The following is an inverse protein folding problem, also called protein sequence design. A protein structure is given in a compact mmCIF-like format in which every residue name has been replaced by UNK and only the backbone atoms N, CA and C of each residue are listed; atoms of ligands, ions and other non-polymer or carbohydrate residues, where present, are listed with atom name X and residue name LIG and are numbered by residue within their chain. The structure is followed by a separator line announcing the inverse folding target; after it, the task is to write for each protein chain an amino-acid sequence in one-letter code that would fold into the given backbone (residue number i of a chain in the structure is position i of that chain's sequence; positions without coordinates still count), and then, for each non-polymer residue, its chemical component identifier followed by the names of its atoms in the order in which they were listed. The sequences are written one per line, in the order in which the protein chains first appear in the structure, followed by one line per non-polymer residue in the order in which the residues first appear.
data_IF_616036082004
#
_entry.id   IF_616036082004
#
_cell.length_a   1.000
_cell.length_b   1.000
_cell.length_c   1.000
_cell.angle_alpha   90.00
_cell.angle_beta   90.00
_cell.angle_gamma   90.00
#
_symmetry.space_group_name_H-M   'P 1'
#
loop_
_entity.id
_entity.type
_entity.pdbx_description
1 polymer ?
#
# COMPACT_ATOMS: atom_id res chain seq x y z
N UNK A 1 20.80 44.32 -0.78
CA UNK A 1 19.12 43.45 -0.86
C UNK A 1 19.91 42.20 -1.09
N UNK A 2 19.76 41.33 0.06
CA UNK A 2 20.15 40.40 -0.27
C UNK A 2 19.22 39.10 -0.48
N UNK A 3 19.64 38.58 -1.84
CA UNK A 3 19.17 37.16 -2.95
C UNK A 3 18.31 35.99 -1.82
N UNK A 4 17.26 36.08 -1.80
CA UNK A 4 16.76 34.98 -1.13
C UNK A 4 17.39 33.97 -1.75
N UNK A 5 18.04 32.44 -1.60
CA UNK A 5 18.07 31.34 -2.67
C UNK A 5 17.13 30.84 -2.12
N UNK A 6 16.49 30.41 -2.85
CA UNK A 6 15.06 28.92 -2.50
C UNK A 6 16.14 27.83 -2.57
N UNK A 7 15.80 26.86 -1.85
CA UNK A 7 16.39 25.98 -1.55
C UNK A 7 16.56 24.91 -2.25
N UNK A 8 17.75 24.18 -2.72
CA UNK A 8 17.65 23.27 -3.70
C UNK A 8 16.73 22.10 -3.54
N UNK A 9 15.37 21.98 -4.87
CA UNK A 9 14.79 20.86 -5.05
C UNK A 9 15.13 19.76 -5.44
N UNK A 10 15.30 19.07 -4.00
CA UNK A 10 15.65 17.76 -3.23
C UNK A 10 14.94 17.20 -4.48
N UNK A 11 15.60 16.35 -5.58
CA UNK A 11 14.74 15.38 -6.44
C UNK A 11 14.40 14.15 -5.48
N UNK A 12 12.95 14.24 -5.40
CA UNK A 12 12.12 13.06 -4.42
C UNK A 12 11.69 12.17 -4.81
N UNK A 13 12.20 10.95 -5.20
CA UNK A 13 11.37 9.65 -6.08
C UNK A 13 9.73 9.45 -6.26
N UNK A 14 9.43 10.33 -4.48
CA UNK A 14 7.50 10.13 -4.58
C UNK A 14 7.70 11.90 -4.01
N UNK A 15 6.38 12.03 -5.31
CA UNK A 15 5.88 13.35 -5.11
C UNK A 15 5.89 13.50 -3.53
N UNK A 16 6.05 15.02 -2.99
CA UNK A 16 6.05 15.69 -1.58
C UNK A 16 4.56 15.50 -1.03
N UNK A 17 3.28 15.72 -2.11
CA UNK A 17 2.16 15.75 -1.94
C UNK A 17 1.44 14.56 -1.06
N UNK A 18 2.12 13.54 -1.20
CA UNK A 18 2.11 11.99 -1.01
C UNK A 18 2.45 11.68 0.48
N UNK A 19 3.59 12.21 0.97
CA UNK A 19 4.15 12.32 2.17
C UNK A 19 3.48 13.39 3.41
N UNK A 20 3.38 12.71 4.60
CA UNK A 20 2.75 13.52 5.43
C UNK A 20 3.48 12.94 7.05
N UNK A 21 4.68 14.30 7.02
CA UNK A 21 5.45 13.64 8.59
C UNK A 21 4.04 13.87 9.77
N UNK A 22 4.14 13.04 10.69
CA UNK A 22 3.30 12.89 11.14
C UNK A 22 4.10 12.65 12.75
N UNK A 23 5.36 12.52 12.97
CA UNK A 23 6.18 13.11 13.96
C UNK A 23 7.52 13.01 13.61
N UNK A 24 7.90 14.40 13.78
CA UNK A 24 9.43 14.79 13.77
C UNK A 24 10.13 13.97 14.48
N UNK A 25 11.41 13.74 14.46
CA UNK A 25 12.62 13.09 15.39
C UNK A 25 13.30 13.91 15.53
N UNK A 26 14.13 13.83 17.04
CA UNK A 26 14.96 14.85 17.15
C UNK A 26 15.99 14.86 16.58
N UNK A 27 16.35 15.91 16.04
CA UNK A 27 17.71 15.75 15.63
C UNK A 27 19.60 15.61 16.42
N UNK A 28 19.25 14.30 16.76
CA UNK A 28 20.26 14.41 18.19
C UNK A 28 21.46 13.06 17.68
N UNK A 29 20.82 12.18 16.73
CA UNK A 29 22.29 11.26 16.32
C UNK A 29 22.65 11.21 15.36
N UNK A 30 23.95 11.62 14.90
CA UNK A 30 24.93 11.40 13.67
C UNK A 30 25.18 9.60 14.06
N UNK A 31 24.60 9.28 12.71
CA UNK A 31 24.52 8.06 11.69
C UNK A 31 22.63 7.22 11.97
N UNK A 32 22.56 7.18 11.45
CA UNK A 32 20.85 7.10 11.55
C UNK A 32 20.84 5.40 11.76
N UNK A 33 19.48 5.21 12.26
CA UNK A 33 19.54 3.59 12.38
C UNK A 33 18.57 3.34 10.95
N UNK A 34 17.75 2.19 10.96
CA UNK A 34 17.35 1.60 9.81
C UNK A 34 16.10 2.19 9.05
N UNK A 35 15.45 2.13 8.33
CA UNK A 35 14.36 2.60 8.02
C UNK A 35 13.33 1.21 8.40
N UNK A 36 12.27 1.46 8.51
CA UNK A 36 11.22 0.15 8.82
C UNK A 36 9.64 0.86 7.85
N UNK A 37 9.52 0.18 6.53
CA UNK A 37 8.01 0.51 6.44
C UNK A 37 6.65 -0.56 7.24
N UNK A 38 6.29 -0.22 8.07
CA UNK A 38 5.16 -0.32 8.65
C UNK A 38 3.92 -0.59 7.87
N UNK A 39 3.69 -1.86 6.95
CA UNK A 39 2.92 -2.07 6.06
C UNK A 39 1.90 -2.27 6.36
N UNK A 40 0.28 -2.11 6.22
CA UNK A 40 -0.69 -2.35 6.46
C UNK A 40 -2.12 -2.77 5.48
N UNK A 41 -2.25 -1.52 4.15
CA UNK A 41 -3.46 -1.63 3.63
C UNK A 41 -2.74 -1.63 2.58
N UNK A 42 -2.02 -1.73 1.75
CA UNK A 42 -1.11 -1.79 0.02
C UNK A 42 0.21 -2.48 0.42
N UNK A 43 -0.34 -4.15 0.71
CA UNK A 43 -0.15 -5.60 0.67
C UNK A 43 0.74 -5.52 -0.50
N UNK A 44 1.62 -5.11 -1.49
CA UNK A 44 2.02 -5.44 -2.71
C UNK A 44 3.47 -4.94 -2.19
N UNK A 45 4.67 -5.22 -3.28
CA UNK A 45 5.65 -4.85 -3.53
C UNK A 45 5.56 -3.77 -4.96
N UNK A 46 5.06 -4.12 -5.74
CA UNK A 46 5.30 -3.48 -7.06
C UNK A 46 4.43 -2.25 -7.10
N UNK A 47 4.16 -1.32 -7.63
CA UNK A 47 3.73 -0.03 -7.45
C UNK A 47 3.02 0.14 -6.39
N UNK A 48 4.00 0.37 -4.96
CA UNK A 48 3.37 0.91 -3.82
C UNK A 48 4.39 2.08 -3.75
N UNK A 49 3.67 3.72 -3.34
CA UNK A 49 4.39 4.37 -2.81
C UNK A 49 5.21 4.76 -1.88
N UNK A 50 4.68 4.02 -0.37
CA UNK A 50 4.62 3.62 0.70
C UNK A 50 6.47 3.12 0.64
N UNK A 51 6.32 1.93 0.09
CA UNK A 51 7.33 1.04 -0.28
C UNK A 51 8.82 1.69 -0.90
N UNK A 52 8.45 2.64 -1.74
CA UNK A 52 9.21 3.21 -2.97
C UNK A 52 9.86 3.87 -2.18
N UNK A 53 9.04 5.23 -1.12
CA UNK A 53 9.59 6.44 0.08
C UNK A 53 10.35 5.83 0.69
N UNK A 54 9.85 4.26 1.61
CA UNK A 54 10.70 3.81 2.78
C UNK A 54 12.50 3.52 2.07
N UNK A 55 12.40 2.40 0.73
CA UNK A 55 13.58 2.50 0.27
C UNK A 55 14.32 3.68 0.01
N UNK A 56 13.69 5.02 -0.86
CA UNK A 56 14.23 5.91 -0.91
C UNK A 56 14.90 6.55 -0.16
N UNK A 57 14.33 6.96 1.23
CA UNK A 57 14.92 7.24 2.42
C UNK A 57 16.16 6.57 2.95
N UNK A 58 16.67 5.36 2.97
CA UNK A 58 17.17 4.78 3.51
C UNK A 58 18.28 4.41 2.42
N UNK A 59 17.79 4.56 1.00
CA UNK A 59 19.30 4.96 0.03
C UNK A 59 19.70 6.04 0.36
N UNK A 60 19.02 7.48 1.04
CA UNK A 60 19.45 8.91 1.04
C UNK A 60 20.42 8.59 2.31
N UNK A 61 19.96 7.73 3.37
CA UNK A 61 20.74 8.13 4.57
C UNK A 61 21.64 6.92 4.63
N UNK A 62 21.94 5.85 3.71
CA UNK A 62 23.03 4.89 3.89
C UNK A 62 22.54 4.30 4.94
N UNK A 63 21.11 3.65 4.98
CA UNK A 63 20.61 2.99 5.91
C UNK A 63 20.16 1.47 5.59
N UNK A 64 19.97 0.55 6.28
CA UNK A 64 19.27 -0.66 5.48
C UNK A 64 17.65 -0.41 5.82
N UNK A 65 17.08 -1.12 5.22
CA UNK A 65 15.65 -1.14 4.93
C UNK A 65 14.93 -2.16 5.42
N UNK A 66 13.51 -2.25 6.11
CA UNK A 66 13.08 -3.47 6.51
C UNK A 66 11.72 -3.49 6.39
N UNK A 67 10.76 -4.47 6.24
CA UNK A 67 8.98 -4.33 6.25
C UNK A 67 8.58 -4.87 7.26
N UNK A 68 7.56 -4.43 8.35
CA UNK A 68 6.88 -4.91 9.06
C UNK A 68 5.66 -5.39 8.62
N UNK A 69 5.14 -5.72 9.01
CA UNK A 69 3.14 -6.39 9.03
C UNK A 69 2.73 -6.83 10.56
N UNK A 70 1.63 -6.64 11.09
CA UNK A 70 1.16 -6.51 12.41
C UNK A 70 0.08 -7.24 12.02
N UNK A 71 -0.36 -8.48 12.15
CA UNK A 71 -1.61 -9.09 12.15
C UNK A 71 -2.49 -9.46 13.34
N UNK A 72 -3.15 -7.94 13.34
CA UNK A 72 -4.68 -8.00 14.28
C UNK A 72 -5.30 -9.00 14.57
N UNK A 73 -5.87 -9.41 15.95
CA UNK A 73 -6.73 -10.33 16.09
C UNK A 73 -7.80 -9.53 15.96
N UNK A 74 -8.62 -10.10 14.58
CA UNK A 74 -10.25 -9.86 14.80
C UNK A 74 -10.56 -8.73 14.48
N UNK A 75 -9.62 -7.70 13.63
CA UNK A 75 -9.91 -6.68 12.94
C UNK A 75 -11.13 -6.62 11.89
N UNK A 76 -11.55 -5.62 12.92
CA UNK A 76 -13.12 -5.91 12.39
C UNK A 76 -14.04 -7.34 12.27
N UNK A 77 -14.33 -8.06 12.84
CA UNK A 77 -14.56 -9.12 12.93
C UNK A 77 -14.50 -10.31 11.33
N UNK A 78 -13.00 -9.65 10.55
CA UNK A 78 -12.06 -10.58 9.56
C UNK A 78 -12.42 -11.67 10.03
N UNK A 79 -13.01 -12.77 9.04
CA UNK A 79 -12.96 -14.46 9.69
C UNK A 79 -12.07 -14.97 8.52
N UNK A 80 -12.27 -16.41 8.19
CA UNK A 80 -11.30 -17.21 7.17
C UNK A 80 -11.55 -16.69 6.00
N UNK A 81 -12.46 -16.22 5.37
CA UNK A 81 -12.16 -15.70 4.29
C UNK A 81 -11.72 -14.53 3.98
N UNK A 82 -11.59 -13.47 4.62
CA UNK A 82 -10.85 -12.40 4.55
C UNK A 82 -9.53 -12.54 4.67
N UNK A 83 -9.06 -13.17 6.09
CA UNK A 83 -7.90 -13.08 6.53
C UNK A 83 -7.14 -14.38 5.89
N UNK A 84 -7.58 -15.53 5.33
CA UNK A 84 -7.55 -16.68 4.43
C UNK A 84 -7.02 -15.78 3.26
N UNK A 85 -7.25 -15.17 2.88
CA UNK A 85 -7.07 -14.59 1.57
C UNK A 85 -6.00 -13.40 1.34
N UNK A 86 -6.08 -12.84 2.75
CA UNK A 86 -5.11 -11.92 3.22
C UNK A 86 -3.62 -12.59 2.83
N UNK A 87 -3.63 -13.77 3.64
CA UNK A 87 -2.60 -14.36 4.49
C UNK A 87 -1.62 -14.96 3.35
N UNK A 88 -2.95 -15.66 2.14
CA UNK A 88 -2.18 -16.10 1.27
C UNK A 88 -1.65 -15.27 0.40
N UNK A 89 -1.72 -13.73 0.39
CA UNK A 89 -1.06 -13.20 -0.45
C UNK A 89 -0.13 -12.44 0.08
N UNK A 90 0.26 -12.42 1.48
CA UNK A 90 0.99 -12.01 2.25
C UNK A 90 2.52 -13.04 2.13
N UNK A 91 2.02 -14.22 1.92
CA UNK A 91 3.17 -15.74 1.71
C UNK A 91 4.04 -15.39 0.66
N UNK A 92 2.95 -14.79 -0.71
CA UNK A 92 3.41 -14.23 -1.83
C UNK A 92 4.48 -13.58 -1.58
N UNK A 93 4.11 -12.17 -1.28
CA UNK A 93 3.85 -10.81 -1.02
C UNK A 93 5.81 -11.23 -0.42
N UNK A 94 5.97 -12.03 0.87
CA UNK A 94 7.08 -11.93 1.65
C UNK A 94 8.16 -12.86 0.70
N UNK A 95 8.01 -13.53 0.40
CA UNK A 95 8.87 -14.30 -0.70
C UNK A 95 9.67 -12.88 -2.02
N UNK A 96 8.21 -12.28 -2.74
CA UNK A 96 8.89 -11.63 -3.55
C UNK A 96 9.78 -10.36 -2.92
N UNK A 97 9.46 -10.05 -1.81
CA UNK A 97 10.46 -8.89 -1.40
C UNK A 97 11.75 -9.57 -0.80
N UNK A 98 11.75 -10.45 -0.40
CA UNK A 98 13.07 -10.87 0.01
C UNK A 98 13.87 -11.52 -0.97
N UNK A 99 13.37 -12.31 -2.58
CA UNK A 99 13.58 -12.72 -3.72
C UNK A 99 14.11 -11.40 -4.44
N UNK A 100 13.55 -10.54 -4.51
CA UNK A 100 13.56 -9.60 -5.58
C UNK A 100 14.71 -8.38 -5.13
N UNK A 101 14.65 -8.11 -3.83
CA UNK A 101 15.18 -6.47 -3.03
C UNK A 101 15.87 -7.04 -2.12
N UNK A 102 15.98 -8.26 -1.53
CA UNK A 102 16.62 -8.26 -0.09
C UNK A 102 16.23 -7.57 1.01
N UNK A 103 14.72 -7.20 0.96
CA UNK A 103 14.12 -6.59 2.33
C UNK A 103 13.79 -7.68 2.81
N UNK A 104 14.22 -7.78 4.26
CA UNK A 104 13.39 -8.88 5.31
C UNK A 104 12.22 -8.26 5.52
N UNK A 105 11.18 -9.11 6.18
CA UNK A 105 9.94 -9.25 5.98
C UNK A 105 9.49 -9.55 7.92
N UNK A 106 9.15 -8.87 8.60
CA UNK A 106 8.86 -9.12 9.70
C UNK A 106 7.35 -9.21 10.09
N UNK A 107 6.50 -10.52 10.51
CA UNK A 107 5.22 -10.42 10.73
C UNK A 107 5.59 -10.80 12.27
N UNK A 108 4.19 -9.72 13.04
CA UNK A 108 3.69 -9.72 13.92
C UNK A 108 2.48 -10.14 14.59
N UNK A 109 2.81 -10.77 15.68
CA UNK A 109 0.70 -11.24 16.12
C UNK A 109 0.68 -10.53 17.65
N UNK A 110 -0.62 -9.73 17.67
CA UNK A 110 -1.13 -8.74 18.76
C UNK A 110 -1.38 -7.57 18.27
N UNK A 111 -1.10 -6.69 19.20
CA UNK A 111 -1.57 -5.00 19.44
C UNK A 111 -0.76 -4.63 18.64
N UNK A 112 -0.42 -4.03 17.37
CA UNK A 112 0.53 -2.79 16.52
C UNK A 112 1.13 -1.96 18.08
N UNK A 113 0.64 -1.37 17.89
CA UNK A 113 1.12 -0.20 19.50
C UNK A 113 1.86 -0.77 20.38
N UNK A 114 2.14 -2.16 20.50
CA UNK A 114 3.20 -2.97 21.30
C UNK A 114 4.42 -3.70 20.51
N UNK A 115 3.67 -3.98 19.69
CA UNK A 115 4.87 -5.02 18.54
C UNK A 115 5.57 -3.71 17.66
N UNK A 116 5.04 -2.75 17.10
CA UNK A 116 5.81 -2.08 16.83
C UNK A 116 6.69 -0.70 16.99
N UNK A 117 6.15 -0.27 18.12
CA UNK A 117 7.28 0.40 18.87
C UNK A 117 8.33 -0.41 19.51
N UNK A 118 8.33 -1.96 20.01
CA UNK A 118 9.12 -2.48 20.37
C UNK A 118 9.85 -3.08 19.92
N UNK A 119 9.84 -3.64 18.18
CA UNK A 119 10.47 -3.38 17.01
C UNK A 119 11.49 -2.51 16.63
N UNK A 120 10.97 -1.23 16.93
CA UNK A 120 11.71 -0.55 16.31
C UNK A 120 13.06 0.04 17.01
N UNK A 121 12.44 0.02 18.47
CA UNK A 121 13.62 0.13 19.70
C UNK A 121 14.56 -1.21 19.54
N UNK A 122 14.13 -2.48 19.15
CA UNK A 122 14.94 -3.55 19.24
C UNK A 122 16.08 -3.49 18.06
N UNK A 123 15.83 -3.06 16.86
CA UNK A 123 16.34 -2.52 15.50
C UNK A 123 17.05 -1.60 15.64
N UNK A 124 16.69 -0.66 16.58
CA UNK A 124 17.50 1.04 16.37
C UNK A 124 16.84 1.89 15.40
N UNK A 125 15.58 1.94 15.00
CA UNK A 125 15.02 2.31 13.66
C UNK A 125 15.30 4.07 14.13
N UNK A 126 15.41 4.50 13.10
CA UNK A 126 15.30 6.12 12.63
C UNK A 126 14.13 6.98 11.91
N UNK A 127 14.02 6.17 11.28
CA UNK A 127 12.71 6.23 10.13
C UNK A 127 11.40 5.21 10.43
N UNK A 128 10.42 5.78 10.78
CA UNK A 128 9.33 4.42 10.59
C UNK A 128 8.15 5.31 9.22
N UNK A 129 8.21 4.45 8.10
CA UNK A 129 6.99 4.80 6.71
C UNK A 129 6.30 4.03 7.13
N UNK A 130 4.36 4.64 7.17
CA UNK A 130 3.49 3.80 7.14
C UNK A 130 2.47 3.90 6.16
N UNK A 131 1.80 2.95 5.35
CA UNK A 131 0.63 3.53 4.46
C UNK A 131 -0.51 4.18 4.99
N UNK A 132 -1.58 4.87 4.01
CA UNK A 132 -2.71 5.24 4.89
C UNK A 132 -3.88 4.53 4.73
N UNK A 133 -4.63 4.94 5.80
CA UNK A 133 -6.12 4.28 6.07
C UNK A 133 -7.06 4.95 6.82
N UNK A 134 -8.04 5.76 6.05
CA UNK A 134 -9.20 6.68 6.72
C UNK A 134 -9.83 5.83 8.21
N UNK A 135 -9.50 4.75 8.39
CA UNK A 135 -10.52 3.78 9.09
C UNK A 135 -9.96 4.63 10.80
N UNK A 136 -11.05 4.64 11.43
CA UNK A 136 -10.90 4.77 12.68
C UNK A 136 -9.63 4.23 13.72
N UNK A 137 -9.72 2.61 13.50
CA UNK A 137 -9.11 1.94 14.62
C UNK A 137 -7.35 1.60 13.84
N UNK A 138 -7.40 2.20 12.42
CA UNK A 138 -5.90 2.85 12.19
C UNK A 138 -5.43 3.48 12.43
N UNK A 139 -6.11 4.90 12.33
CA UNK A 139 -5.87 6.18 13.10
C UNK A 139 -5.71 5.98 14.15
N UNK A 140 -6.47 5.18 15.64
CA UNK A 140 -6.16 5.16 16.67
C UNK A 140 -5.12 4.37 16.87
N UNK A 141 -4.56 3.41 16.42
CA UNK A 141 -3.29 2.38 16.28
C UNK A 141 -2.26 3.68 16.25
N UNK A 142 -2.47 4.40 15.02
CA UNK A 142 -1.22 5.12 15.18
C UNK A 142 -1.11 6.56 15.67
N UNK A 143 -1.77 7.11 15.92
CA UNK A 143 -1.57 7.72 17.48
C UNK A 143 -1.03 7.19 18.87
N UNK A 144 -1.68 5.56 18.79
CA UNK A 144 -0.52 5.05 19.96
C UNK A 144 0.62 5.11 19.89
N UNK A 145 0.91 4.72 18.57
CA UNK A 145 2.37 4.13 18.09
C UNK A 145 3.52 5.82 18.32
N UNK A 146 2.61 6.60 17.63
CA UNK A 146 3.31 7.72 17.94
C UNK A 146 3.75 8.31 19.14
N UNK A 147 2.91 8.06 20.26
CA UNK A 147 3.16 8.31 21.55
C UNK A 147 4.42 7.64 22.15
N UNK A 148 4.47 6.10 21.94
CA UNK A 148 5.01 4.98 22.28
C UNK A 148 6.67 4.87 21.67
N UNK A 149 6.26 5.60 20.70
CA UNK A 149 7.94 5.62 19.66
C UNK A 149 8.94 6.65 20.52
N UNK A 150 9.94 6.21 20.32
CA UNK A 150 11.24 7.19 20.80
C UNK A 150 11.71 8.50 20.17
N UNK A 151 11.34 9.59 20.84
CA UNK A 151 11.72 10.49 20.45
C UNK A 151 12.69 10.86 19.46
N UNK A 152 13.26 10.48 18.98
CA UNK A 152 14.31 10.03 18.01
C UNK A 152 13.78 9.28 16.69
N UNK A 153 12.92 8.86 16.69
CA UNK A 153 12.17 7.94 15.47
C UNK A 153 11.61 9.37 14.63
N UNK A 154 11.68 9.64 13.79
CA UNK A 154 10.77 10.25 12.47
C UNK A 154 9.55 9.06 12.20
N UNK A 155 8.15 9.78 11.76
CA UNK A 155 7.02 9.33 11.31
C UNK A 155 6.63 9.27 10.05
N UNK A 156 6.77 9.04 9.13
CA UNK A 156 6.16 9.24 7.70
C UNK A 156 4.88 8.46 7.26
N UNK A 157 3.89 9.23 7.00
CA UNK A 157 2.64 8.72 6.26
C UNK A 157 2.87 8.99 5.00
N UNK A 158 2.33 8.06 3.90
CA UNK A 158 2.23 7.74 2.98
C UNK A 158 1.23 6.99 2.29
N UNK A 159 0.47 7.88 1.43
CA UNK A 159 -0.89 8.12 0.72
C UNK A 159 -0.49 6.88 -1.04
N UNK A 160 -0.49 6.11 -0.24
CA UNK A 160 -0.23 4.74 -1.54
C UNK A 160 -1.49 3.95 -2.10
N UNK A 161 -2.19 4.29 -1.90
CA UNK A 161 -3.79 3.33 -2.37
C UNK A 161 -4.74 4.70 -3.22
N UNK A 162 -4.27 5.73 -3.26
CA UNK A 162 -4.95 6.65 -3.75
C UNK A 162 -4.35 7.24 -4.65
N UNK A 163 -4.56 7.41 -6.24
CA UNK A 163 -4.15 8.08 -7.06
C UNK A 163 -3.89 9.68 -7.07
N UNK A 164 -4.56 10.25 -6.13
CA UNK A 164 -4.55 11.81 -5.65
C UNK A 164 -4.67 11.43 -3.99
N UNK A 165 -3.76 11.77 -3.34
CA UNK A 165 -3.22 12.04 -1.82
C UNK A 165 -4.83 12.69 -1.45
N UNK A 166 -5.23 11.71 -0.50
CA UNK A 166 -6.58 12.31 0.14
C UNK A 166 -6.62 13.66 0.60
N UNK A 167 -5.35 14.44 1.56
CA UNK A 167 -5.12 15.29 1.79
C UNK A 167 -5.33 16.70 1.18
N UNK A 168 -4.16 16.17 -0.17
CA UNK A 168 -3.91 16.79 -1.51
C UNK A 168 -5.63 17.18 -2.02
N UNK A 169 -6.11 15.86 -1.95
CA UNK A 169 -7.60 16.10 -3.04
C UNK A 169 -8.63 16.76 -2.97
N UNK A 170 -9.04 16.64 -1.53
CA UNK A 170 -9.74 17.90 -1.33
C UNK A 170 -9.42 18.59 0.71
N UNK A 171 -9.45 19.90 0.85
CA UNK A 171 -8.70 19.93 2.56
C UNK A 171 -10.15 20.00 3.14
N UNK A 172 -11.51 19.20 2.70
CA UNK A 172 -12.59 19.28 3.49
C UNK A 172 -13.64 18.10 2.72
N UNK A 173 -14.66 17.51 3.62
CA UNK A 173 -15.43 16.53 3.14
C UNK A 173 -16.41 17.01 1.88
N UNK A 174 -16.68 16.31 0.80
CA UNK A 174 -16.94 16.86 -0.27
C UNK A 174 -18.24 16.07 -0.05
N UNK A 175 -19.28 16.97 -0.66
CA UNK A 175 -20.53 17.18 -0.89
C UNK A 175 -21.11 15.89 -1.78
N UNK A 176 -20.39 15.67 -2.96
CA UNK A 176 -21.13 14.75 -4.03
C UNK A 176 -19.55 14.50 -4.88
N UNK A 177 -19.61 13.25 -5.74
CA UNK A 177 -18.69 12.90 -6.59
C UNK A 177 -18.58 14.12 -7.50
N UNK A 178 -19.96 14.93 -8.18
CA UNK A 178 -19.45 16.24 -9.00
C UNK A 178 -18.36 17.40 -8.34
N UNK A 179 -18.72 17.77 -6.96
CA UNK A 179 -18.18 18.82 -6.19
C UNK A 179 -16.35 18.14 -5.70
N UNK A 180 -16.79 17.10 -5.96
CA UNK A 180 -14.87 16.36 -5.73
C UNK A 180 -14.53 15.89 -6.85
N UNK A 181 -14.92 15.88 -8.26
CA UNK A 181 -14.34 15.31 -9.36
C UNK A 181 -13.69 16.43 -10.07
N UNK A 182 -14.28 17.43 -10.23
CA UNK A 182 -13.73 18.68 -10.57
C UNK A 182 -12.18 18.75 -10.08
N UNK A 183 -11.96 18.59 -8.68
CA UNK A 183 -10.30 18.82 -8.25
C UNK A 183 -9.77 18.22 -8.11
N UNK A 184 -9.86 16.52 -8.47
CA UNK A 184 -9.52 15.22 -8.93
C UNK A 184 -8.63 15.43 -10.02
N UNK A 185 -9.81 15.89 -11.24
CA UNK A 185 -9.68 16.15 -12.45
C UNK A 185 -8.23 16.97 -12.59
N UNK A 186 -8.28 17.82 -12.22
CA UNK A 186 -7.13 19.39 -11.86
C UNK A 186 -5.84 18.29 -11.81
N UNK A 187 -5.78 17.72 -10.57
CA UNK A 187 -4.75 17.37 -9.86
C UNK A 187 -4.10 16.00 -10.75
N UNK A 188 -4.94 15.08 -11.76
CA UNK A 188 -4.61 13.89 -12.47
C UNK A 188 -3.37 14.27 -12.99
N UNK A 189 -3.39 15.13 -14.11
CA UNK A 189 -1.65 15.33 -14.62
C UNK A 189 -0.62 15.02 -13.90
N UNK A 190 -0.42 15.64 -12.44
CA UNK A 190 0.23 15.50 -11.71
C UNK A 190 0.89 14.24 -10.56
N UNK A 191 -0.45 13.35 -10.57
CA UNK A 191 0.16 12.46 -9.66
C UNK A 191 -0.73 11.03 -10.64
N UNK A 192 -1.32 11.20 -11.78
CA UNK A 192 -1.32 9.94 -12.17
C UNK A 192 -0.30 9.94 -13.35
N UNK A 193 0.74 10.01 -13.04
CA UNK A 193 2.23 9.03 -13.47
C UNK A 193 2.32 7.66 -13.02
N UNK A 194 3.67 7.21 -14.23
CA UNK A 194 4.00 5.89 -14.11
C UNK A 194 4.57 6.02 -13.09
N UNK A 195 4.89 4.85 -11.83
CA UNK A 195 5.63 4.76 -10.98
C UNK A 195 6.93 4.33 -11.12
N UNK A 196 7.96 5.04 -10.88
CA UNK A 196 9.51 5.02 -10.69
C UNK A 196 9.65 3.53 -10.76
N UNK A 197 11.25 3.17 -11.17
CA UNK A 197 11.91 2.04 -10.95
C UNK A 197 12.23 1.91 -9.57
N UNK A 198 11.73 0.95 -8.69
CA UNK A 198 12.01 0.77 -7.37
C UNK A 198 13.53 0.09 -7.46
N UNK A 199 14.00 1.21 -6.42
CA UNK A 199 15.77 0.68 -6.54
C UNK A 199 16.39 -0.23 -5.17
N UNK A 200 17.01 -0.87 -5.73
CA UNK A 200 17.83 -1.55 -4.87
C UNK A 200 18.26 -1.14 -3.35
N UNK A 201 17.72 -1.50 -2.46
CA UNK A 201 18.60 -1.02 -0.90
C UNK A 201 20.21 -1.29 -1.43
N UNK A 202 20.82 -0.09 -0.94
CA UNK A 202 22.28 0.05 -0.97
C UNK A 202 22.88 -1.03 0.47
N UNK A 203 22.57 -0.78 1.13
CA UNK A 203 22.52 -1.56 1.95
C UNK A 203 21.70 -2.93 3.00
N UNK A 204 22.58 -3.93 3.06
CA UNK A 204 21.91 -4.95 3.84
C UNK A 204 21.40 -4.78 5.14
N UNK A 205 20.17 -5.65 5.83
CA UNK A 205 20.04 -5.92 6.77
C UNK A 205 20.46 -6.93 7.58
N UNK A 206 21.48 -6.63 8.63
CA UNK A 206 22.85 -7.08 9.07
C UNK A 206 22.01 -8.00 10.57
N UNK A 207 21.22 -7.71 10.78
CA UNK A 207 20.30 -8.20 12.21
C UNK A 207 20.27 -10.07 12.75
N UNK A 208 20.32 -10.04 13.64
CA UNK A 208 20.98 -11.75 13.74
C UNK A 208 19.96 -12.59 13.55
N UNK A 209 18.69 -12.93 13.28
CA UNK A 209 18.18 -13.54 12.80
C UNK A 209 16.76 -13.61 11.91
N UNK A 210 16.82 -14.09 10.87
CA UNK A 210 15.53 -13.81 9.69
C UNK A 210 14.29 -14.46 10.43
N UNK A 211 13.46 -13.66 10.59
CA UNK A 211 11.75 -14.43 11.23
C UNK A 211 11.68 -15.52 10.26
N UNK A 212 11.74 -16.96 10.94
CA UNK A 212 10.61 -18.19 9.96
C UNK A 212 9.46 -17.82 10.50
N UNK A 213 8.16 -17.46 9.32
CA UNK A 213 6.95 -17.70 9.60
C UNK A 213 6.40 -18.76 9.04
N UNK A 214 5.72 -19.47 9.86
CA UNK A 214 4.93 -20.91 9.43
C UNK A 214 3.50 -20.08 9.02
N UNK A 215 3.38 -20.09 7.69
CA UNK A 215 2.53 -19.77 7.06
C UNK A 215 1.58 -20.60 6.69
N UNK A 216 2.06 -21.81 6.95
CA UNK A 216 0.78 -23.40 7.12
C UNK A 216 -0.20 -23.16 8.46
N UNK A 217 0.79 -22.96 9.72
CA UNK A 217 0.29 -23.10 10.75
C UNK A 217 -0.51 -21.92 10.96
N UNK A 218 -0.29 -20.64 10.62
CA UNK A 218 -0.84 -18.97 11.22
C UNK A 218 -2.22 -19.70 9.95
N UNK A 219 -2.50 -19.82 8.54
CA UNK A 219 -3.39 -20.12 7.87
C UNK A 219 -4.11 -21.24 8.99
N UNK A 220 -3.74 -22.27 9.21
CA UNK A 220 -4.73 -23.15 9.47
C UNK A 220 -5.57 -22.66 10.88
N UNK A 221 -4.85 -21.92 11.58
CA UNK A 221 -5.25 -21.59 12.74
C UNK A 221 -6.32 -20.66 12.49
N UNK A 222 -5.89 -19.60 11.53
CA UNK A 222 -7.09 -18.56 11.10
C UNK A 222 -8.42 -19.02 10.71
N UNK A 223 -8.48 -20.33 9.75
CA UNK A 223 -9.01 -21.05 8.81
C UNK A 223 -9.76 -21.50 9.84
N UNK A 224 -9.10 -21.61 11.24
CA UNK A 224 -10.46 -22.84 11.79
C UNK A 224 -11.13 -21.68 12.58
N UNK A 225 -10.38 -20.90 13.67
CA UNK A 225 -11.05 -19.87 13.89
C UNK A 225 -12.45 -18.85 13.26
N UNK A 226 -12.41 -19.20 12.26
CA UNK A 226 -13.31 -18.21 11.53
C UNK A 226 -13.80 -18.96 10.13
N UNK A 227 -14.17 -20.27 10.54
CA UNK A 227 -14.88 -21.28 10.02
C UNK A 227 -16.31 -21.31 9.51
N UNK A 228 -17.04 -20.33 9.85
CA UNK A 228 -18.52 -19.67 9.70
C UNK A 228 -18.86 -19.13 8.47
N UNK A 229 -17.36 -18.46 8.43
CA UNK A 229 -17.31 -17.75 6.90
C UNK A 229 -16.11 -18.68 6.01
N UNK A 230 -16.63 -19.52 5.07
CA UNK A 230 -15.37 -19.69 4.34
C UNK A 230 -14.57 -19.18 3.59
N UNK A 231 -13.59 -19.53 3.12
CA UNK A 231 -12.60 -19.44 2.12
C UNK A 231 -13.87 -18.70 0.68
N UNK A 232 -13.37 -18.54 -0.34
CA UNK A 232 -13.67 -18.34 -1.55
C UNK A 232 -12.71 -19.51 -2.45
N UNK A 233 -13.53 -19.28 -3.47
CA UNK A 233 -12.91 -20.14 -4.69
C UNK A 233 -12.49 -19.38 -6.29
N UNK A 234 -13.28 -18.50 -6.28
CA UNK A 234 -13.44 -18.05 -7.49
C UNK A 234 -12.57 -17.01 -7.68
N UNK A 235 -11.32 -16.08 -6.61
CA UNK A 235 -10.42 -15.55 -7.03
C UNK A 235 -9.33 -16.20 -6.46
N UNK A 236 -8.05 -15.94 -6.92
CA UNK A 236 -6.66 -16.69 -5.80
C UNK A 236 -6.09 -15.04 -5.52
N UNK A 237 -5.62 -14.93 -4.50
CA UNK A 237 -4.91 -14.12 -3.71
C UNK A 237 -3.45 -13.33 -4.25
N UNK A 238 -3.40 -12.30 -4.65
CA UNK A 238 -1.76 -12.00 -4.48
C UNK A 238 -1.74 -10.95 -5.72
N UNK A 239 -0.71 -10.48 -5.47
CA UNK A 239 -0.57 -9.27 -6.19
C UNK A 239 -0.23 -9.91 -8.03
N UNK A 240 0.24 -11.22 -8.24
CA UNK A 240 0.28 -12.25 -9.47
C UNK A 240 -1.28 -11.99 -10.52
N UNK A 241 -2.13 -12.67 -8.99
CA UNK A 241 -3.47 -13.37 -9.81
C UNK A 241 -4.12 -11.88 -9.72
N UNK A 242 -4.05 -11.07 -8.95
CA UNK A 242 -4.77 -9.38 -9.50
C UNK A 242 -4.53 -8.94 -10.44
N UNK A 243 -3.05 -9.07 -11.02
CA UNK A 243 -2.50 -8.45 -12.53
C UNK A 243 -3.45 -9.19 -13.46
N UNK A 244 -3.26 -10.73 -13.34
CA UNK A 244 -3.93 -11.24 -14.45
C UNK A 244 -5.17 -10.72 -14.38
N UNK A 245 -6.55 -10.47 -13.52
CA UNK A 245 -7.76 -10.12 -13.35
C UNK A 245 -7.73 -9.28 -13.74
N UNK A 246 -6.63 -8.14 -13.83
CA UNK A 246 -6.27 -7.12 -14.98
C UNK A 246 -6.81 -7.02 -16.39
N UNK A 247 -4.98 -7.81 -16.35
CA UNK A 247 -4.77 -7.63 -18.33
C UNK A 247 -4.77 -9.21 -18.48
N UNK A 248 -4.82 -9.90 -17.97
CA UNK A 248 -5.07 -11.76 -17.99
C UNK A 248 -5.59 -12.35 -19.65
N UNK A 249 -5.14 -12.81 -20.72
CA UNK A 249 -4.98 -12.38 -21.73
C UNK A 249 -6.09 -13.24 -22.26
N UNK A 250 -6.83 -14.16 -20.98
CA UNK A 250 -7.86 -15.58 -21.23
C UNK A 250 -8.93 -14.53 -20.75
N UNK A 251 -9.14 -14.10 -19.86
CA UNK A 251 -10.56 -13.51 -19.21
C UNK A 251 -9.94 -11.99 -18.73
N UNK A 252 -9.02 -11.05 -18.71
CA UNK A 252 -8.59 -10.15 -18.20
C UNK A 252 -9.60 -9.40 -18.26
N UNK A 253 -9.95 -8.09 -17.36
CA UNK A 253 -10.77 -7.04 -17.18
C UNK A 253 -10.67 -6.47 -18.35
N UNK A 254 -9.47 -5.92 -18.47
CA UNK A 254 -9.02 -4.45 -19.94
C UNK A 254 -8.68 -5.06 -21.12
N UNK A 255 -8.64 -6.29 -20.87
CA UNK A 255 -8.23 -7.17 -22.71
C UNK A 255 -9.47 -7.61 -22.91
N UNK A 256 -10.32 -8.73 -22.50
CA UNK A 256 -11.41 -9.32 -22.57
C UNK A 256 -12.86 -8.98 -22.15
N UNK A 257 -13.13 -7.95 -21.03
CA UNK A 257 -14.85 -7.61 -20.43
C UNK A 257 -14.78 -6.39 -20.39
N UNK A 258 -14.17 -5.19 -20.47
CA UNK A 258 -14.35 -4.07 -20.40
C UNK A 258 -15.38 -3.50 -21.87
N UNK A 259 -15.06 -3.89 -22.70
CA UNK A 259 -16.08 -3.51 -24.02
C UNK A 259 -17.53 -3.59 -23.44
N UNK A 260 -18.00 -4.49 -22.58
CA UNK A 260 -19.73 -4.74 -22.04
C UNK A 260 -19.49 -4.18 -20.57
N UNK A 261 -18.65 -2.99 -20.15
CA UNK A 261 -18.66 -3.04 -19.34
C UNK A 261 -19.74 -1.85 -18.98
N UNK A 262 -19.61 -0.62 -19.78
CA UNK A 262 -20.95 0.55 -19.45
C UNK A 262 -22.22 0.19 -19.96
N UNK A 263 -22.63 -1.26 -20.16
CA UNK A 263 -24.36 -1.89 -20.91
C UNK A 263 -24.41 -3.11 -19.49
N UNK A 264 -23.08 -3.44 -18.89
CA UNK A 264 -23.46 -4.41 -17.86
C UNK A 264 -23.32 -4.58 -16.57
N UNK A 265 -22.77 -3.36 -16.31
CA UNK A 265 -22.03 -3.21 -14.94
C UNK A 265 -23.05 -2.86 -13.75
N UNK A 266 -24.77 -2.53 -14.17
CA UNK A 266 -25.53 -2.65 -13.45
C UNK A 266 -26.94 -4.21 -13.43
N UNK A 267 -26.30 -4.90 -14.19
CA UNK A 267 -27.46 -5.96 -14.20
C UNK A 267 -26.59 -7.29 -13.23
N UNK A 268 -26.64 -7.92 -12.76
CA UNK A 268 -26.78 -8.48 -11.82
C UNK A 268 -26.71 -9.89 -12.40
N UNK A 269 -27.32 -10.10 -13.13
CA UNK A 269 -27.56 -11.56 -13.93
C UNK A 269 -26.42 -11.67 -15.23
N UNK A 270 -25.35 -10.35 -14.91
CA UNK A 270 -23.85 -10.36 -15.86
C UNK A 270 -22.76 -10.23 -15.32
N UNK A 271 -22.51 -11.70 -14.40
CA UNK A 271 -21.42 -11.71 -13.37
C UNK A 271 -20.08 -10.28 -14.14
N UNK A 272 -20.02 -11.26 -15.33
CA UNK A 272 -18.95 -10.83 -16.06
C UNK A 272 -18.65 -9.22 -16.37
N UNK A 273 -19.51 -8.20 -16.40
CA UNK A 273 -19.89 -6.97 -17.04
C UNK A 273 -19.14 -6.22 -15.15
N UNK A 274 -18.67 -7.01 -14.34
CA UNK A 274 -17.74 -5.79 -13.43
C UNK A 274 -16.35 -6.44 -13.58
N UNK A 275 -15.13 -5.62 -12.80
CA UNK A 275 -13.92 -5.94 -13.28
C UNK A 275 -13.48 -7.68 -12.28
N UNK A 276 -14.03 -7.16 -10.75
CA UNK A 276 -13.40 -8.55 -10.19
C UNK A 276 -12.44 -8.06 -9.53
N UNK A 277 -12.12 -6.76 -9.49
CA UNK A 277 -10.73 -5.80 -8.69
C UNK A 277 -11.04 -5.97 -7.29
N UNK A 278 -12.64 -5.93 -6.81
CA UNK A 278 -12.51 -5.22 -5.33
C UNK A 278 -12.09 -6.20 -4.31
N UNK A 279 -11.14 -7.82 -4.53
CA UNK A 279 -10.56 -7.83 -3.49
C UNK A 279 -9.39 -7.92 -3.22
N UNK A 280 -9.14 -7.76 -4.82
CA UNK A 280 -7.37 -7.17 -4.70
C UNK A 280 -7.34 -5.50 -3.91
N UNK A 281 -7.52 -4.31 -4.60
CA UNK A 281 -7.89 -3.39 -4.05
C UNK A 281 -7.91 -3.35 -2.56
N UNK A 282 -9.01 -3.84 -2.02
CA UNK A 282 -9.66 -3.65 -1.08
C UNK A 282 -7.57 -4.69 0.13
N UNK A 283 -7.36 -5.20 0.01
CA UNK A 283 -5.89 -5.46 0.52
C UNK A 283 -4.55 -5.22 0.08
N UNK A 284 -4.83 -4.11 -0.90
CA UNK A 284 -4.12 -2.90 -1.94
C UNK A 284 -3.27 -4.64 -2.65
N UNK A 285 -3.39 -5.78 -2.76
CA UNK A 285 -2.76 -6.03 -4.09
C UNK A 285 -2.47 -5.76 -5.10
N UNK A 286 -3.33 -4.61 -5.60
CA UNK A 286 -2.94 -4.63 -6.95
C UNK A 286 -3.26 -2.76 -6.72
N UNK A 287 -2.22 -1.40 -7.21
CA UNK A 287 -2.93 -0.27 -7.09
C UNK A 287 -3.64 0.30 -7.86
N UNK A 288 -4.73 0.82 -7.30
CA UNK A 288 -5.69 1.39 -7.98
C UNK A 288 -4.66 2.96 -9.13
N UNK A 289 -3.69 3.29 -8.93
CA UNK A 289 -3.35 3.87 -10.02
C UNK A 289 -2.97 3.20 -10.80
N UNK A 290 -2.09 1.79 -10.84
CA UNK A 290 -1.94 0.82 -12.41
C UNK A 290 -2.95 0.61 -12.95
N UNK A 291 -4.00 0.11 -12.06
CA UNK A 291 -5.65 0.14 -12.87
C UNK A 291 -5.32 1.01 -14.01
N UNK A 292 -5.60 2.07 -13.40
CA UNK A 292 -6.31 3.70 -14.17
C UNK A 292 -4.93 4.38 -15.38
N UNK A 293 -4.16 3.37 -15.25
CA UNK A 293 -2.91 3.60 -16.37
C UNK A 293 -2.98 3.08 -17.23
N UNK A 294 -2.85 1.42 -16.92
CA UNK A 294 -3.54 0.72 -17.73
C UNK A 294 -4.77 0.88 -18.82
N UNK A 295 -5.98 1.20 -17.72
CA UNK A 295 -7.13 1.70 -18.52
C UNK A 295 -6.90 2.97 -19.38
N UNK A 296 -6.32 3.85 -19.26
CA UNK A 296 -5.74 4.77 -20.13
C UNK A 296 -5.23 4.36 -21.39
N UNK A 297 -4.45 3.66 -21.28
CA UNK A 297 -3.90 2.99 -22.50
C UNK A 297 -4.84 1.96 -23.37
N UNK A 298 -5.75 1.71 -23.06
CA UNK A 298 -6.60 1.02 -23.63
C UNK A 298 -7.86 1.64 -24.36
N UNK A 299 -8.01 2.66 -24.09
CA UNK A 299 -8.81 4.09 -24.00
C UNK A 299 -8.95 3.87 -25.34
N UNK A 300 -8.10 3.85 -26.42
CA UNK A 300 -7.66 4.32 -27.89
C UNK A 300 -9.00 2.84 -28.48
N UNK A 301 -9.10 1.83 -27.98
CA UNK A 301 -9.98 0.42 -28.22
C UNK A 301 -10.96 0.22 -28.06
N UNK A 302 -11.63 1.34 -27.35
CA UNK A 302 -13.16 1.18 -26.83
C UNK A 302 -13.36 2.55 -25.99
N UNK A 303 -13.67 3.51 -27.26
CA UNK A 303 -14.16 4.94 -26.83
C UNK A 303 -15.47 5.05 -26.14
N UNK A 304 -16.50 4.11 -26.07
CA UNK A 304 -17.80 4.09 -25.45
C UNK A 304 -17.58 3.85 -23.97
N UNK A 305 -17.16 3.41 -23.04
CA UNK A 305 -16.96 2.75 -22.11
C UNK A 305 -16.63 3.46 -21.02
N UNK A 306 -15.89 4.61 -21.13
CA UNK A 306 -14.81 5.83 -20.64
C UNK A 306 -15.95 7.19 -20.18
N UNK A 307 -16.69 7.16 -20.58
CA UNK A 307 -17.37 8.71 -20.60
C UNK A 307 -17.38 9.16 -18.93
N UNK A 308 -17.61 7.98 -18.15
CA UNK A 308 -17.69 7.55 -16.62
C UNK A 308 -15.95 8.84 -15.48
N UNK A 309 -15.03 8.68 -16.49
CA UNK A 309 -13.57 8.95 -15.76
C UNK A 309 -13.64 10.74 -16.12
N UNK A 310 -14.93 11.18 -16.93
CA UNK A 310 -15.13 12.90 -17.19
C UNK A 310 -16.07 12.81 -16.25
N UNK A 311 -17.31 12.04 -16.35
CA UNK A 311 -18.70 12.58 -15.72
C UNK A 311 -18.60 12.36 -14.07
#
# INVERSE_FOLDING_TARGET
MASLSSPPTQNTTVQPGRIRVIKEGSRGQVGGGPVVYWMFRDQRLQDNWALIHAVDQANRSNVPVAVAFNLFDQFLGAKARQLGFMLRGLCQLQRHIEETLQIPFFLFLGEAEETIPAFLKDCGASLLVTDFSPLRQFRTCQDEICKRVSDSVTIHEVDAHNIVPIWVASAKLEYSARTLRGKINKLLPEYLIDFPMLQLPKNKWVAPTKQSIDWNDLIDNVLRKGAEVPEIKWCEPGEDAAMEVLMGSKDGFLTQRLKNYSTDRNNPLKPKGLSGLSPYLHFGQISAQRCALEARKVRNLSPQPMHFWRS
#
